data_IF_783354307845
#
_entry.id   IF_783354307845
#
_cell.length_a   1.000
_cell.length_b   1.000
_cell.length_c   1.000
_cell.angle_alpha   90.00
_cell.angle_beta   90.00
_cell.angle_gamma   90.00
#
_symmetry.space_group_name_H-M   'P 1'
#
loop_
_entity.id
_entity.type
_entity.pdbx_description
1 polymer ?
#
# COMPACT_ATOMS: atom_id res chain seq x y z
N UNK A 1 -12.00 -19.14 -36.08
CA UNK A 1 -12.40 -19.36 -34.70
C UNK A 1 -11.06 -19.51 -34.14
N UNK A 2 -10.82 -17.53 -33.46
CA UNK A 2 -9.81 -17.55 -32.85
C UNK A 2 -9.94 -17.57 -31.50
N UNK A 3 -9.20 -18.88 -30.96
CA UNK A 3 -8.86 -19.11 -29.15
C UNK A 3 -8.23 -17.58 -29.03
N UNK A 4 -8.72 -16.59 -28.38
CA UNK A 4 -7.96 -15.69 -27.62
C UNK A 4 -7.17 -16.47 -26.41
N UNK A 5 -5.89 -16.92 -26.78
CA UNK A 5 -5.14 -17.31 -25.82
C UNK A 5 -4.54 -16.30 -25.43
N UNK A 6 -5.05 -16.12 -23.24
CA UNK A 6 -4.32 -15.03 -22.82
C UNK A 6 -2.84 -14.96 -22.41
N UNK A 7 -2.25 -14.66 -22.95
CA UNK A 7 -0.72 -14.69 -22.76
C UNK A 7 -0.32 -14.66 -21.15
N UNK A 8 0.04 -16.12 -20.33
CA UNK A 8 0.14 -15.71 -18.94
C UNK A 8 1.18 -14.88 -18.56
N UNK A 9 0.72 -14.21 -17.64
CA UNK A 9 1.62 -13.67 -16.45
C UNK A 9 3.17 -13.97 -15.81
N UNK A 10 4.15 -13.09 -16.80
CA UNK A 10 5.22 -13.99 -16.98
C UNK A 10 6.03 -13.82 -15.36
N UNK A 11 6.13 -14.59 -14.64
CA UNK A 11 6.91 -14.91 -13.49
C UNK A 11 8.57 -14.17 -13.53
N UNK A 12 8.96 -12.82 -13.26
CA UNK A 12 9.92 -13.04 -13.84
C UNK A 12 10.24 -11.22 -14.05
N UNK A 13 9.45 -10.21 -13.61
CA UNK A 13 10.07 -8.71 -13.76
C UNK A 13 9.62 -8.41 -12.17
N UNK A 14 10.25 -8.78 -11.04
CA UNK A 14 10.06 -8.20 -9.38
C UNK A 14 11.18 -7.00 -9.59
N UNK A 15 10.74 -5.90 -9.94
CA UNK A 15 11.55 -5.01 -9.56
C UNK A 15 10.51 -4.16 -8.00
N UNK A 16 11.94 -4.19 -7.28
CA UNK A 16 11.26 -4.29 -5.89
C UNK A 16 11.17 -2.71 -5.71
N UNK A 17 9.82 -2.59 -5.74
CA UNK A 17 9.11 -1.05 -5.41
C UNK A 17 7.98 -1.46 -4.40
N UNK A 18 8.65 -0.21 -3.10
CA UNK A 18 7.98 0.05 -1.90
C UNK A 18 6.86 -0.11 -2.31
N UNK A 19 5.63 -0.68 -1.49
CA UNK A 19 4.66 -0.72 -1.28
C UNK A 19 4.19 -1.05 0.20
N UNK A 20 2.66 -0.62 0.85
CA UNK A 20 2.47 -0.75 1.76
C UNK A 20 1.02 -1.55 2.18
N UNK A 21 0.59 -2.45 3.05
CA UNK A 21 -0.34 -2.81 2.95
C UNK A 21 -1.26 -2.86 4.20
N UNK A 22 -2.19 -2.19 4.76
CA UNK A 22 -2.28 -2.42 6.21
C UNK A 22 -3.69 -2.91 6.31
N UNK A 23 -3.88 -3.80 7.43
CA UNK A 23 -5.01 -4.67 7.48
C UNK A 23 -5.69 -3.64 8.40
N UNK A 24 -6.85 -3.07 7.68
CA UNK A 24 -8.06 -2.34 8.12
C UNK A 24 -8.38 -2.90 9.87
N UNK A 25 -8.97 -3.94 9.79
CA UNK A 25 -9.61 -4.76 11.19
C UNK A 25 -8.32 -5.00 12.51
N UNK A 26 -6.82 -4.53 11.86
CA UNK A 26 -6.68 -4.83 12.98
C UNK A 26 -5.76 -3.12 13.68
N UNK A 27 -6.02 -2.60 12.08
CA UNK A 27 -5.40 -0.76 12.69
C UNK A 27 -5.91 -0.35 13.51
N UNK A 28 -5.94 0.43 14.26
CA UNK A 28 -6.64 1.29 15.72
C UNK A 28 -6.38 2.75 15.70
N UNK A 29 -6.07 3.66 14.32
CA UNK A 29 -5.75 4.73 14.32
C UNK A 29 -5.18 5.62 14.78
N UNK A 30 -3.75 4.81 15.35
CA UNK A 30 -3.06 5.59 16.78
C UNK A 30 -2.05 6.10 15.44
N UNK A 31 -1.97 6.74 14.58
CA UNK A 31 -1.07 7.68 13.63
C UNK A 31 0.02 7.50 13.80
N UNK A 32 0.63 6.93 13.96
CA UNK A 32 2.56 6.50 13.87
C UNK A 32 2.76 6.37 12.59
N UNK A 33 2.24 5.57 12.32
CA UNK A 33 2.60 5.54 10.68
C UNK A 33 2.83 6.43 9.43
N UNK A 34 1.96 7.08 9.88
CA UNK A 34 1.46 8.42 9.08
C UNK A 34 2.50 9.39 9.67
N UNK A 35 2.94 9.83 10.66
CA UNK A 35 3.96 10.32 11.40
C UNK A 35 4.94 10.32 10.50
N UNK A 36 5.37 9.13 10.88
CA UNK A 36 6.85 8.52 10.43
C UNK A 36 7.46 8.62 9.00
N UNK A 37 6.12 8.57 7.97
CA UNK A 37 6.22 8.29 6.65
C UNK A 37 6.79 9.75 5.89
N UNK A 38 8.29 9.22 5.39
CA UNK A 38 8.69 10.45 5.09
C UNK A 38 8.46 11.33 4.24
N UNK A 39 7.90 10.45 3.11
CA UNK A 39 7.49 10.80 1.76
C UNK A 39 5.36 11.21 2.23
N UNK A 40 5.33 10.70 2.95
CA UNK A 40 3.52 11.20 3.44
C UNK A 40 2.52 10.45 2.65
N UNK A 41 2.95 9.15 2.45
CA UNK A 41 2.22 8.24 1.76
C UNK A 41 1.06 7.54 2.38
N UNK A 42 0.58 7.84 3.44
CA UNK A 42 0.01 7.38 4.56
C UNK A 42 -0.78 7.87 5.25
N UNK A 43 -2.67 8.17 4.96
CA UNK A 43 -3.38 9.11 5.79
C UNK A 43 -4.41 8.05 6.15
N UNK A 44 -5.41 8.45 7.44
CA UNK A 44 -6.58 8.23 7.77
C UNK A 44 -7.55 7.83 6.91
N UNK A 45 -8.48 6.79 6.78
CA UNK A 45 -9.21 6.15 6.43
C UNK A 45 -10.73 7.06 6.22
N UNK A 46 -11.19 7.24 4.90
CA UNK A 46 -12.82 7.74 5.25
C UNK A 46 -14.22 7.03 5.74
N UNK A 47 -13.21 5.41 6.13
CA UNK A 47 -14.26 4.49 6.07
C UNK A 47 -13.99 4.24 7.57
N UNK A 48 -14.87 3.27 8.58
CA UNK A 48 -14.50 2.90 9.89
C UNK A 48 -14.34 1.83 9.20
N UNK A 49 -13.52 0.89 10.55
CA UNK A 49 -13.53 -0.26 10.51
C UNK A 49 -14.69 -1.00 11.93
N UNK A 50 -14.49 -2.21 11.79
CA UNK A 50 -16.03 -2.89 12.41
C UNK A 50 -15.74 -2.55 14.43
N UNK A 51 -14.71 -2.00 14.31
CA UNK A 51 -14.06 -1.60 16.39
C UNK A 51 -14.38 0.17 16.16
N UNK A 52 -15.00 0.66 15.18
CA UNK A 52 -14.90 2.02 15.42
C UNK A 52 -13.99 2.98 15.24
N UNK A 53 -12.82 2.95 15.04
CA UNK A 53 -11.52 2.93 13.93
C UNK A 53 -11.98 3.62 12.86
N UNK A 54 -10.76 4.58 12.42
CA UNK A 54 -10.62 5.43 11.23
C UNK A 54 -9.45 4.81 10.58
N UNK A 55 -9.30 3.64 9.88
CA UNK A 55 -7.74 3.05 9.47
C UNK A 55 -7.08 3.44 8.80
N UNK A 56 -5.51 3.74 8.83
CA UNK A 56 -4.70 4.10 7.88
C UNK A 56 -4.91 3.08 6.62
N UNK A 57 -4.83 4.22 5.59
CA UNK A 57 -4.58 3.46 4.48
C UNK A 57 -3.27 4.32 3.27
N UNK A 58 -2.90 3.72 2.90
CA UNK A 58 -1.49 4.09 1.90
C UNK A 58 -2.19 4.45 0.18
N UNK A 59 -1.46 5.59 0.27
CA UNK A 59 -2.73 6.82 -1.09
C UNK A 59 -2.13 6.54 -2.36
N UNK A 60 -0.85 6.04 -2.34
CA UNK A 60 0.32 5.89 -3.55
C UNK A 60 -0.65 4.80 -4.87
N UNK A 61 -1.02 5.05 -5.45
CA UNK A 61 -1.28 4.13 -6.79
C UNK A 61 -0.40 3.03 -7.00
N UNK A 62 -0.81 1.82 -7.31
CA UNK A 62 -0.13 0.94 -8.29
C UNK A 62 0.30 1.70 -9.70
N UNK A 63 1.25 2.50 -9.72
CA UNK A 63 2.16 3.04 -10.71
C UNK A 63 2.70 2.17 -11.57
N UNK A 64 3.43 2.45 -12.82
CA UNK A 64 4.63 1.94 -13.31
C UNK A 64 5.97 2.18 -13.00
N UNK A 65 7.04 1.39 -12.51
CA UNK A 65 8.25 1.64 -11.88
C UNK A 65 8.30 3.25 -11.29
N UNK A 66 8.53 4.33 -12.63
CA UNK A 66 8.57 5.34 -12.97
C UNK A 66 7.52 6.38 -12.29
N UNK A 67 7.68 6.42 -10.76
CA UNK A 67 7.15 7.63 -10.37
C UNK A 67 6.51 6.99 -8.82
N UNK A 68 6.93 5.51 -8.45
CA UNK A 68 7.00 5.40 -7.07
C UNK A 68 8.18 6.59 -6.34
N UNK A 69 7.00 6.70 -5.17
CA UNK A 69 7.80 7.36 -4.21
C UNK A 69 7.60 6.84 -3.02
N UNK A 70 6.73 5.84 -2.79
CA UNK A 70 7.00 4.49 -1.45
C UNK A 70 9.25 4.00 -1.98
N UNK A 71 9.58 4.29 -0.84
CA UNK A 71 11.35 3.80 -0.94
C UNK A 71 11.14 2.83 -0.10
N UNK A 72 10.34 1.55 0.48
CA UNK A 72 10.73 0.97 1.21
C UNK A 72 11.62 0.62 2.31
N UNK A 73 11.50 2.02 3.20
CA UNK A 73 12.31 2.02 4.05
C UNK A 73 12.09 1.03 5.35
N UNK A 74 10.70 0.75 5.85
CA UNK A 74 9.53 0.51 6.94
C UNK A 74 9.59 0.58 8.25
N UNK A 75 9.93 2.24 8.24
CA UNK A 75 9.81 3.00 9.54
C UNK A 75 7.98 3.36 9.39
N UNK A 76 7.56 2.47 9.15
CA UNK A 76 5.96 2.46 9.43
C UNK A 76 6.02 1.49 10.15
N UNK A 77 6.49 0.09 9.67
CA UNK A 77 5.80 -1.32 9.38
C UNK A 77 6.95 -1.35 11.35
N UNK A 78 7.59 -0.95 12.14
CA UNK A 78 8.19 -0.67 13.19
C UNK A 78 7.83 0.12 14.23
N UNK A 79 6.95 1.42 14.14
CA UNK A 79 6.39 2.22 14.52
C UNK A 79 5.26 2.22 15.12
#
# INVERSE_FOLDING_TARGET
MGVFQQPAMKKGEILATGFIEIDQELCKDCKFCITVCPQRLIESSDRMNQKGYYPARFVEKPAKKEGRKCTGCSLCAIS
#
